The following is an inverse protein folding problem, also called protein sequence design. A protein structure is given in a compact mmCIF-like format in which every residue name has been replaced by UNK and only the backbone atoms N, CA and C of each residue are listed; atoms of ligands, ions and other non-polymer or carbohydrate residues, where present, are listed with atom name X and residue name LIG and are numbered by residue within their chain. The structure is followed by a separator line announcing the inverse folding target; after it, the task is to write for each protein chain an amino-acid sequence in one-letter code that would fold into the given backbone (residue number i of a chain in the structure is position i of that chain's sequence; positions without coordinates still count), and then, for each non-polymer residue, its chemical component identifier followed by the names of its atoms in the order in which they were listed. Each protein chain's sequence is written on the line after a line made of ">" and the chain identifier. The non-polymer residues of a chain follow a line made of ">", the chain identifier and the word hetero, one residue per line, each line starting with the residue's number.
data_IF_351419203802
#
_entry.id   IF_351419203802
#
_cell.length_a   1.000
_cell.length_b   1.000
_cell.length_c   1.000
_cell.angle_alpha   90.00
_cell.angle_beta   90.00
_cell.angle_gamma   90.00
#
_symmetry.space_group_name_H-M   'P 1'
#
loop_
_entity.id
_entity.type
_entity.pdbx_description
1 polymer ?
#
# COMPACT_ATOMS: atom_id res chain seq x y z
N UNK A 1 -11.44 2.08 21.51
CA UNK A 1 -11.32 2.17 20.26
C UNK A 1 -12.36 1.13 19.24
N UNK A 2 -12.71 1.70 18.33
CA UNK A 2 -13.85 1.62 17.54
C UNK A 2 -13.86 0.48 16.42
N UNK A 3 -13.94 -0.55 16.60
CA UNK A 3 -13.92 -1.85 15.80
C UNK A 3 -13.96 -1.44 14.47
N UNK A 4 -12.87 -1.70 13.47
CA UNK A 4 -12.98 -0.95 12.05
C UNK A 4 -13.47 -1.85 11.62
N UNK A 5 -15.15 -1.29 10.88
CA UNK A 5 -16.06 -2.20 10.31
C UNK A 5 -15.87 -1.81 8.73
N UNK A 6 -14.83 -2.82 7.83
CA UNK A 6 -14.76 -2.83 6.74
C UNK A 6 -14.55 -4.10 6.24
N UNK A 7 -15.41 -4.51 5.49
CA UNK A 7 -15.05 -5.46 4.33
C UNK A 7 -13.72 -5.78 3.78
N UNK A 8 -13.32 -6.63 3.97
CA UNK A 8 -11.62 -7.09 3.38
C UNK A 8 -11.56 -5.95 1.71
N UNK A 9 -12.96 -6.16 0.93
CA UNK A 9 -12.69 -5.47 -0.06
C UNK A 9 -12.52 -3.91 0.22
N UNK A 10 -12.96 -3.20 1.31
CA UNK A 10 -13.47 -1.75 1.70
C UNK A 10 -12.03 -1.38 2.26
N UNK A 11 -11.52 -2.37 3.17
CA UNK A 11 -9.70 -2.33 3.42
C UNK A 11 -8.74 -2.10 2.68
N UNK A 12 -9.23 -3.08 1.49
CA UNK A 12 -8.47 -2.96 0.37
C UNK A 12 -8.07 -1.64 -0.46
N UNK A 13 -9.22 -1.08 -0.48
CA UNK A 13 -9.64 -0.12 -1.23
C UNK A 13 -9.14 1.30 -0.27
N UNK A 14 -9.54 1.45 0.66
CA UNK A 14 -8.75 2.49 1.61
C UNK A 14 -7.52 2.14 1.56
N UNK A 15 -7.11 1.16 2.42
CA UNK A 15 -5.40 0.99 2.04
C UNK A 15 -4.68 1.65 0.62
N UNK A 16 -5.38 0.98 -1.09
CA UNK A 16 -5.05 1.87 -1.88
C UNK A 16 -5.42 3.54 -2.25
N UNK A 17 -6.31 3.51 -1.64
CA UNK A 17 -6.37 5.19 -1.67
C UNK A 17 -5.43 6.09 -0.70
N UNK A 18 -5.44 5.69 0.28
CA UNK A 18 -4.11 6.16 1.48
C UNK A 18 -2.40 6.21 0.72
N UNK A 19 -2.24 5.06 0.02
CA UNK A 19 -1.14 4.81 -1.19
C UNK A 19 -1.12 5.80 -1.92
N UNK A 20 -2.18 5.83 -2.63
CA UNK A 20 -2.38 6.78 -3.63
C UNK A 20 -2.24 8.01 -3.42
N UNK A 21 -2.89 8.76 -2.39
CA UNK A 21 -2.34 9.88 -1.67
C UNK A 21 -1.34 10.38 -1.43
N UNK A 22 -0.44 9.39 -0.49
CA UNK A 22 0.88 9.28 -0.49
C UNK A 22 1.84 9.58 -1.25
N UNK A 23 1.98 8.47 -2.55
CA UNK A 23 2.53 8.99 -3.79
C UNK A 23 2.49 10.09 -4.48
N UNK A 24 1.30 10.41 -4.45
CA UNK A 24 0.75 11.69 -5.10
C UNK A 24 1.38 12.80 -5.25
N UNK A 25 1.97 13.17 -3.97
CA UNK A 25 2.90 13.95 -2.95
C UNK A 25 4.11 14.17 -3.31
N UNK A 26 4.76 12.82 -4.30
CA UNK A 26 6.08 12.66 -4.60
C UNK A 26 6.65 13.35 -5.58
N UNK A 27 7.73 13.80 -5.92
CA UNK A 27 8.27 14.51 -7.08
C UNK A 27 8.17 12.98 -8.28
N UNK A 28 8.97 12.01 -7.97
CA UNK A 28 8.40 10.81 -8.70
C UNK A 28 7.37 10.31 -8.93
N UNK A 29 6.14 10.35 -8.85
CA UNK A 29 5.16 9.91 -8.50
C UNK A 29 5.02 9.65 -10.16
N UNK A 30 5.05 9.97 -11.22
CA UNK A 30 5.08 9.98 -12.60
C UNK A 30 6.02 8.87 -13.29
N UNK A 31 6.43 8.41 -12.29
CA UNK A 31 7.84 7.36 -12.30
C UNK A 31 7.36 6.19 -12.39
N UNK A 32 6.06 5.83 -11.77
CA UNK A 32 5.24 5.03 -10.82
C UNK A 32 3.95 4.27 -11.33
N UNK A 33 3.58 2.75 -11.45
CA UNK A 33 2.20 2.61 -11.69
C UNK A 33 1.75 1.99 -10.67
N UNK A 34 0.84 2.13 -9.72
CA UNK A 34 0.03 0.85 -9.35
C UNK A 34 0.17 -0.46 -10.03
N UNK A 35 0.39 -1.21 -9.34
CA UNK A 35 0.91 -3.11 -9.29
C UNK A 35 -0.83 -3.65 -8.72
N UNK A 36 -0.83 -3.37 -7.60
CA UNK A 36 -2.00 -3.65 -6.52
C UNK A 36 -1.48 -3.54 -5.67
N UNK A 37 -2.49 -4.50 -4.30
CA UNK A 37 -2.19 -4.15 -2.64
C UNK A 37 -2.60 -5.19 -2.32
N UNK A 38 -2.34 -5.72 -1.22
CA UNK A 38 -1.90 -7.35 -0.56
C UNK A 38 -2.08 -6.72 0.83
N UNK A 39 -2.54 -7.88 1.64
CA UNK A 39 -2.55 -7.90 2.78
C UNK A 39 -0.74 -8.08 3.53
N UNK A 40 -0.65 -7.60 4.35
CA UNK A 40 1.16 -7.57 4.77
C UNK A 40 0.92 -8.61 5.95
N UNK A 41 1.90 -9.60 5.71
CA UNK A 41 1.90 -10.88 5.97
C UNK A 41 2.63 -10.53 7.27
N UNK A 42 3.83 -9.63 7.43
CA UNK A 42 4.63 -9.42 8.55
C UNK A 42 4.40 -8.42 9.78
N UNK A 43 3.02 -7.86 9.71
CA UNK A 43 2.43 -7.51 10.49
C UNK A 43 0.97 -8.19 10.75
N UNK A 44 1.18 -8.47 12.58
CA UNK A 44 0.06 -9.69 13.15
C UNK A 44 -1.31 -9.04 13.02
N UNK A 45 -2.35 -10.08 12.90
CA UNK A 45 -3.61 -9.32 12.77
C UNK A 45 -4.46 -9.20 13.59
N UNK A 46 -5.05 -7.48 13.51
CA UNK A 46 -5.95 -6.96 14.95
C UNK A 46 -6.13 -7.83 15.49
N UNK A 47 -6.40 -7.77 17.16
CA UNK A 47 -7.49 -8.51 17.64
C UNK A 47 -8.97 -7.92 17.54
N UNK A 48 -8.97 -6.62 16.95
CA UNK A 48 -10.38 -5.80 17.24
C UNK A 48 -10.72 -5.89 15.34
N UNK A 49 -10.19 -6.86 14.35
CA UNK A 49 -10.61 -6.97 13.17
C UNK A 49 -10.82 -8.00 12.66
N UNK A 50 -11.48 -8.97 11.96
CA UNK A 50 -11.67 -10.46 11.63
C UNK A 50 -10.44 -10.07 10.15
N UNK A 51 -10.54 -8.73 9.81
CA UNK A 51 -9.39 -8.30 8.23
C UNK A 51 -8.00 -8.01 8.04
N UNK A 52 -7.81 -8.12 7.48
CA UNK A 52 -6.16 -7.53 7.83
C UNK A 52 -6.67 -5.93 7.65
N UNK A 53 -5.62 -5.46 8.92
CA UNK A 53 -5.14 -4.05 8.85
C UNK A 53 -4.22 -3.25 8.07
N UNK A 54 -3.14 -4.09 7.64
CA UNK A 54 -2.10 -3.91 7.37
C UNK A 54 -1.85 -4.05 5.86
N UNK A 55 -1.38 -3.31 5.18
CA UNK A 55 -1.28 -3.51 3.58
C UNK A 55 -0.03 -2.81 2.65
N UNK A 56 0.32 -3.87 2.02
CA UNK A 56 1.81 -3.26 0.88
C UNK A 56 0.84 -3.13 -0.09
N UNK A 57 0.76 -1.90 -0.45
CA UNK A 57 0.27 -1.29 -1.97
C UNK A 57 1.80 -1.11 -2.50
N UNK A 58 1.41 -1.60 -3.84
CA UNK A 58 3.08 -2.05 -4.54
C UNK A 58 3.30 -1.16 -6.15
N UNK A 59 3.91 -0.49 -6.25
CA UNK A 59 3.98 0.16 -7.34
C UNK A 59 5.20 0.42 -8.37
N UNK A 60 4.66 -0.41 -9.15
CA UNK A 60 5.99 -0.51 -10.21
C UNK A 60 6.38 0.58 -11.22
N UNK A 61 8.02 0.69 -11.19
CA UNK A 61 8.96 1.61 -12.13
C UNK A 61 8.11 1.98 -13.44
N UNK A 62 7.50 2.87 -14.39
CA UNK A 62 7.70 3.25 -15.67
C UNK A 62 9.06 3.23 -15.95
N UNK A 63 9.42 2.27 -17.06
CA UNK A 63 10.68 2.79 -17.50
C UNK A 63 10.53 3.87 -18.76
N UNK A 64 11.61 4.68 -18.58
CA UNK A 64 11.54 5.69 -19.80
C UNK A 64 11.53 5.16 -21.02
N UNK A 65 12.11 4.09 -21.48
CA UNK A 65 12.45 3.02 -23.02
C UNK A 65 11.63 2.26 -23.03
N UNK A 66 10.92 1.69 -22.51
CA UNK A 66 9.89 0.60 -22.48
C UNK A 66 10.89 -0.70 -21.84
N UNK A 67 12.31 -0.71 -20.78
CA UNK A 67 13.03 -1.70 -20.79
C UNK A 67 12.29 -2.54 -19.66
N UNK A 68 12.92 -3.80 -19.17
CA UNK A 68 12.93 -4.08 -17.94
C UNK A 68 13.34 -3.58 -17.15
N UNK A 69 13.17 -3.01 -15.92
CA UNK A 69 13.73 -2.65 -14.74
C UNK A 69 13.54 -4.17 -13.33
N UNK A 70 14.22 -4.05 -13.17
CA UNK A 70 15.13 -5.27 -12.15
C UNK A 70 15.45 -3.75 -10.40
N UNK A 71 14.28 -4.43 -10.23
CA UNK A 71 14.47 -3.60 -8.71
C UNK A 71 13.90 -2.50 -8.70
N UNK A 72 13.16 -1.77 -9.74
CA UNK A 72 12.32 -0.49 -9.58
C UNK A 72 11.21 -0.27 -8.59
N UNK A 73 10.75 -1.73 -7.68
CA UNK A 73 9.27 -1.41 -7.30
C UNK A 73 9.48 -0.56 -5.74
N UNK A 74 8.20 0.22 -5.95
CA UNK A 74 8.16 0.95 -4.97
C UNK A 74 6.78 0.21 -3.49
N UNK A 75 7.42 0.10 -2.60
CA UNK A 75 6.29 -0.21 -1.25
C UNK A 75 5.94 0.29 -0.48
N UNK A 76 4.92 0.54 -0.79
CA UNK A 76 3.88 1.90 0.32
C UNK A 76 3.06 0.72 1.40
N UNK A 77 3.71 1.10 2.88
CA UNK A 77 3.13 0.34 3.59
C UNK A 77 2.02 1.06 4.24
N UNK A 78 0.82 0.50 4.58
CA UNK A 78 -0.26 1.26 4.83
C UNK A 78 -1.02 0.38 6.36
N UNK A 79 -1.13 1.05 7.59
CA UNK A 79 -2.18 0.36 8.60
C UNK A 79 -3.31 1.35 8.70
N UNK A 80 -4.21 0.55 8.16
CA UNK A 80 -5.65 1.17 8.76
C UNK A 80 -6.05 1.65 10.00
N UNK A 81 -5.38 0.45 11.00
CA UNK A 81 -5.89 0.71 12.43
C UNK A 81 -5.19 1.78 13.32
N UNK A 82 -3.56 2.21 12.89
CA UNK A 82 -3.00 3.11 13.27
C UNK A 82 -3.19 4.46 12.20
N UNK A 83 -3.60 4.45 11.12
CA UNK A 83 -3.36 5.43 10.55
C UNK A 83 -2.23 5.55 9.53
N UNK A 84 -1.68 4.94 9.89
CA UNK A 84 -0.09 5.23 9.51
C UNK A 84 0.20 4.92 7.91
N UNK A 85 0.68 5.73 7.08
CA UNK A 85 1.73 5.56 5.43
C UNK A 85 2.97 5.57 5.71
N UNK A 86 3.86 4.90 4.84
CA UNK A 86 5.16 4.91 4.76
C UNK A 86 5.81 4.04 3.60
N UNK A 87 7.00 4.11 3.24
CA UNK A 87 7.55 3.82 2.41
C UNK A 87 8.18 2.57 3.22
N UNK A 88 8.14 1.08 2.94
CA UNK A 88 8.91 -0.09 3.19
C UNK A 88 10.03 -0.56 2.20
N UNK A 89 11.20 -0.45 2.79
CA UNK A 89 12.26 -0.81 2.18
C UNK A 89 12.04 -2.32 2.45
N UNK A 90 12.67 -3.20 1.16
CA UNK A 90 12.62 -4.58 1.28
C UNK A 90 13.55 -4.83 0.55
#
# INVERSE_FOLDING_TARGET
>A
MGRLRYTLAEAREEATRRAEAFVADRPDRDQFRLRGARPDSLVPPSRASKHPVAWVVVYARIPPDGGVIDGGELFVAVDLERGTVGLRPW
#
